data_IF_459078423402
#
_entry.id   IF_459078423402
#
_cell.length_a   1.000
_cell.length_b   1.000
_cell.length_c   1.000
_cell.angle_alpha   90.00
_cell.angle_beta   90.00
_cell.angle_gamma   90.00
#
_symmetry.space_group_name_H-M   'P 1'
#
loop_
_entity.id
_entity.type
_entity.pdbx_description
1 polymer ?
#
# COMPACT_ATOMS: atom_id res chain seq x y z
N UNK A 1 -8.58 6.79 -8.31
CA UNK A 1 -7.13 6.35 -7.36
C UNK A 1 -6.90 4.98 -8.42
N UNK A 2 -5.88 4.90 -8.71
CA UNK A 2 -5.30 3.86 -9.19
C UNK A 2 -4.23 3.17 -8.94
N UNK A 3 -4.23 1.65 -9.00
CA UNK A 3 -3.13 0.89 -8.34
C UNK A 3 -2.30 0.75 -9.40
N UNK A 4 -1.22 1.02 -8.11
CA UNK A 4 0.58 1.22 -8.88
C UNK A 4 1.45 -0.16 -7.95
N UNK A 5 1.00 -0.48 -7.01
CA UNK A 5 2.10 -1.48 -6.78
C UNK A 5 0.89 -2.61 -5.67
N UNK A 6 1.41 -3.54 -5.67
CA UNK A 6 0.81 -5.27 -4.93
C UNK A 6 2.23 -5.63 -4.24
N UNK A 7 2.20 -5.88 -3.01
CA UNK A 7 2.87 -6.82 -2.58
C UNK A 7 3.13 -6.74 -0.91
N UNK A 8 3.89 -7.02 0.06
CA UNK A 8 4.22 -7.82 0.70
C UNK A 8 3.85 -6.31 1.77
N UNK A 9 3.40 -6.23 2.94
CA UNK A 9 3.34 -4.92 3.98
C UNK A 9 4.42 -4.25 3.79
N UNK A 10 5.66 -5.16 3.82
CA UNK A 10 6.84 -4.17 4.33
C UNK A 10 7.65 -3.47 3.03
N UNK A 11 7.24 -4.40 1.85
CA UNK A 11 7.70 -3.12 0.64
C UNK A 11 6.48 -2.35 0.38
N UNK A 12 5.17 -2.24 0.58
CA UNK A 12 4.28 -1.79 0.43
C UNK A 12 4.71 -0.50 1.09
N UNK A 13 4.75 -0.60 2.28
CA UNK A 13 5.34 0.60 3.31
C UNK A 13 6.86 1.26 3.18
N UNK A 14 7.45 0.71 2.78
CA UNK A 14 8.41 1.23 2.47
C UNK A 14 8.07 2.07 0.94
N UNK A 15 7.89 1.91 0.12
CA UNK A 15 6.68 2.43 -1.21
C UNK A 15 5.95 3.71 -0.49
N UNK A 16 5.02 3.64 0.29
CA UNK A 16 4.44 4.84 0.59
C UNK A 16 5.23 5.62 1.16
N UNK A 17 6.16 5.33 2.34
CA UNK A 17 7.19 6.70 2.88
C UNK A 17 7.70 7.02 2.02
N UNK A 18 8.08 6.49 0.56
CA UNK A 18 8.59 6.73 -0.39
C UNK A 18 8.06 8.08 -1.51
N UNK A 19 6.95 7.80 -1.73
CA UNK A 19 5.62 8.08 -2.03
C UNK A 19 5.45 9.54 -1.37
N UNK A 20 5.56 9.84 -0.09
CA UNK A 20 5.21 10.88 0.70
C UNK A 20 5.86 11.42 1.09
N UNK A 21 7.10 10.80 1.01
CA UNK A 21 8.74 12.09 1.40
C UNK A 21 8.48 12.88 -0.24
N UNK A 22 7.68 12.66 -1.37
CA UNK A 22 7.93 13.32 -2.47
C UNK A 22 6.63 14.27 -2.59
N UNK A 23 5.71 14.06 -1.51
CA UNK A 23 4.67 15.46 -0.79
C UNK A 23 3.83 14.34 -2.42
N UNK A 24 3.47 13.25 -2.33
CA UNK A 24 2.73 12.40 -3.10
C UNK A 24 1.80 11.80 -2.13
N UNK A 25 0.17 11.88 -2.58
CA UNK A 25 -0.69 11.46 -1.50
C UNK A 25 -0.97 9.81 -1.63
N UNK A 26 -0.68 9.05 -1.22
CA UNK A 26 -0.93 7.38 -1.40
C UNK A 26 -1.87 6.64 -0.16
N UNK A 27 -2.98 5.66 -0.83
CA UNK A 27 -3.88 5.07 0.15
C UNK A 27 -3.15 3.84 -0.08
N UNK A 28 -3.47 3.07 0.48
CA UNK A 28 -3.08 1.67 1.09
C UNK A 28 -4.60 0.88 1.14
N UNK A 29 -4.75 0.12 0.33
CA UNK A 29 -6.14 -0.44 0.71
C UNK A 29 -5.34 -2.25 1.07
N UNK A 30 -6.19 -2.69 1.96
CA UNK A 30 -6.24 -3.86 2.58
C UNK A 30 -5.17 -4.34 3.62
N UNK A 31 -4.58 -2.94 4.29
CA UNK A 31 -3.77 -3.28 5.48
C UNK A 31 -4.58 -3.24 6.58
N UNK A 32 -5.66 -3.84 6.85
CA UNK A 32 -6.58 -3.99 8.08
C UNK A 32 -7.61 -5.02 7.92
N UNK A 33 -7.52 -6.01 7.46
CA UNK A 33 -8.40 -7.29 7.07
C UNK A 33 -8.12 -8.58 7.78
N UNK A 34 -6.32 -8.14 8.84
CA UNK A 34 -5.71 -8.95 10.20
C UNK A 34 -7.02 -8.72 11.09
N UNK A 35 -7.66 -7.97 11.43
CA UNK A 35 -8.33 -7.62 12.63
C UNK A 35 -9.92 -8.36 12.72
N UNK A 36 -9.87 -9.12 11.78
CA UNK A 36 -11.56 -9.83 11.33
C UNK A 36 -10.92 -11.67 11.60
N UNK A 37 -10.42 -12.10 12.03
CA UNK A 37 -9.66 -13.47 11.86
C UNK A 37 -8.71 -13.42 13.13
N UNK A 38 -9.47 -13.54 14.68
CA UNK A 38 -8.45 -13.56 15.93
C UNK A 38 -7.64 -14.95 15.80
N UNK A 39 -7.53 -15.82 14.65
CA UNK A 39 -6.55 -17.38 14.58
C UNK A 39 -5.94 -17.65 12.99
N UNK A 40 -5.74 -15.91 12.84
CA UNK A 40 -4.72 -15.95 11.63
C UNK A 40 -3.86 -15.00 11.81
N UNK A 41 -2.84 -15.50 12.58
CA UNK A 41 -1.40 -14.76 13.37
C UNK A 41 -0.52 -15.15 11.77
N UNK A 42 -0.44 -14.77 11.00
CA UNK A 42 0.56 -14.83 9.49
C UNK A 42 1.55 -13.35 9.92
N UNK A 43 2.43 -13.62 10.14
CA UNK A 43 3.65 -13.04 10.33
C UNK A 43 3.56 -12.05 8.95
N UNK A 44 2.84 -11.24 8.40
CA UNK A 44 3.25 -10.66 7.24
C UNK A 44 1.30 -10.54 6.31
N UNK A 45 0.56 -10.92 7.12
CA UNK A 45 -0.89 -11.03 6.52
C UNK A 45 -0.87 -11.42 5.52
N UNK A 46 -1.69 -12.55 5.46
CA UNK A 46 -2.33 -13.29 4.35
C UNK A 46 -2.66 -12.51 2.97
N UNK A 47 -2.76 -11.27 2.39
CA UNK A 47 -2.89 -10.25 2.16
C UNK A 47 -2.59 -9.61 1.72
N UNK A 48 -2.07 -9.58 0.35
CA UNK A 48 -0.95 -8.30 -0.07
C UNK A 48 -2.23 -7.19 -0.21
N UNK A 49 -1.05 -5.94 0.23
CA UNK A 49 -1.09 -4.59 0.67
C UNK A 49 -0.80 -3.99 -0.82
N UNK A 50 -2.19 -3.17 -1.12
CA UNK A 50 -2.29 -2.84 -2.42
C UNK A 50 -2.40 -0.87 -2.08
N UNK A 51 -0.85 -0.74 -2.79
CA UNK A 51 -0.99 0.71 -2.89
C UNK A 51 -2.01 1.99 -4.39
N UNK A 52 -3.01 2.58 -3.99
CA UNK A 52 -3.20 3.49 -5.15
C UNK A 52 -2.62 4.85 -4.60
N UNK A 53 -2.40 5.91 -5.86
CA UNK A 53 -2.60 6.89 -5.96
C UNK A 53 -3.43 7.78 -6.59
N UNK A 54 -3.63 8.96 -6.28
CA UNK A 54 -4.64 9.73 -7.50
C UNK A 54 -4.37 9.89 -8.84
N UNK A 55 -5.10 9.74 -9.52
CA UNK A 55 -4.51 9.45 -11.29
C UNK A 55 -3.65 10.86 -11.77
N UNK A 56 -4.13 12.40 -10.94
CA UNK A 56 -3.59 13.51 -11.12
C UNK A 56 -1.78 13.45 -10.91
N UNK A 57 -1.59 12.28 -10.04
CA UNK A 57 -0.31 12.14 -9.36
C UNK A 57 0.50 10.22 -9.57
N UNK A 58 -0.16 10.52 -11.03
CA UNK A 58 0.77 9.05 -11.65
C UNK A 58 1.40 9.36 -12.48
N UNK A 59 1.86 10.57 -13.03
CA UNK A 59 3.02 10.61 -13.71
C UNK A 59 3.99 10.80 -13.08
N UNK A 60 3.69 11.41 -11.73
CA UNK A 60 5.34 11.84 -10.78
C UNK A 60 5.63 10.14 -9.89
N UNK A 61 4.63 9.60 -9.83
CA UNK A 61 4.68 8.40 -9.21
C UNK A 61 5.25 7.31 -9.78
N UNK A 62 5.67 6.99 -11.38
CA UNK A 62 5.68 6.32 -12.37
C UNK A 62 7.47 6.49 -12.86
N UNK A 63 7.76 7.68 -12.45
CA UNK A 63 9.04 8.81 -12.18
C UNK A 63 10.33 7.52 -11.31
#
# INVERSE_FOLDING_TARGET
>A
MIEIFRGSYIETMNIKNLLESNDILVFTANEYISSIQPWSVSVGGNDAAILKVQEKDLGEAKK
#
